data_IF_453577246968
#
_entry.id   IF_453577246968
#
_cell.length_a   1.000
_cell.length_b   1.000
_cell.length_c   1.000
_cell.angle_alpha   90.00
_cell.angle_beta   90.00
_cell.angle_gamma   90.00
#
_symmetry.space_group_name_H-M   'P 1'
#
loop_
_entity.id
_entity.type
_entity.pdbx_description
1 polymer ?
#
# COMPACT_ATOMS: atom_id res chain seq x y z
N UNK A 1 3.66 -6.92 -15.15
CA UNK A 1 2.65 -6.76 -14.82
C UNK A 1 1.16 -6.50 -15.97
N UNK A 2 -0.19 -7.21 -16.38
CA UNK A 2 -0.97 -7.24 -16.64
C UNK A 2 -2.32 -6.78 -15.90
N UNK A 3 -1.84 -6.03 -14.75
CA UNK A 3 -3.35 -5.66 -14.29
C UNK A 3 -4.05 -4.56 -14.83
N UNK A 4 -5.31 -4.61 -15.00
CA UNK A 4 -6.21 -3.42 -15.82
C UNK A 4 -6.36 -2.19 -14.37
N UNK A 5 -6.53 -0.80 -15.24
CA UNK A 5 -6.28 0.57 -14.13
C UNK A 5 -7.20 1.34 -14.79
N UNK A 6 -8.82 1.58 -14.30
CA UNK A 6 -9.50 2.58 -14.16
C UNK A 6 -8.67 3.88 -13.82
N UNK A 7 -9.29 4.76 -14.38
CA UNK A 7 -8.54 6.40 -14.18
C UNK A 7 -9.86 7.11 -13.72
N UNK A 8 -9.77 7.69 -12.31
CA UNK A 8 -10.52 8.34 -11.55
C UNK A 8 -10.00 9.62 -11.16
N UNK A 9 -10.61 10.59 -11.42
CA UNK A 9 -10.08 11.89 -11.35
C UNK A 9 -8.51 12.49 -11.55
N UNK A 10 -8.09 11.56 -12.67
CA UNK A 10 -6.52 11.50 -12.20
C UNK A 10 -5.85 10.58 -11.95
N UNK A 11 -6.15 9.73 -11.12
CA UNK A 11 -5.72 8.72 -10.24
C UNK A 11 -5.95 7.41 -10.64
N UNK A 12 -4.69 6.33 -10.94
CA UNK A 12 -5.46 4.82 -11.66
C UNK A 12 -5.61 4.12 -10.08
N UNK A 13 -6.91 3.19 -10.81
CA UNK A 13 -7.31 2.26 -9.76
C UNK A 13 -7.20 1.32 -10.15
N UNK A 14 -6.77 -0.10 -9.96
CA UNK A 14 -6.83 -1.43 -10.10
C UNK A 14 -8.16 -2.02 -10.05
N UNK A 15 -8.64 -2.44 -10.98
CA UNK A 15 -9.80 -3.02 -11.63
C UNK A 15 -9.89 -4.36 -11.73
N UNK A 16 -8.97 -5.03 -10.70
CA UNK A 16 -8.70 -6.78 -10.98
C UNK A 16 -9.40 -7.07 -9.52
N UNK A 17 -9.71 -8.71 -9.55
CA UNK A 17 -10.22 -8.57 -8.14
C UNK A 17 -9.20 -9.05 -7.14
N UNK A 18 -9.48 -9.91 -6.41
CA UNK A 18 -7.95 -9.47 -5.45
C UNK A 18 -7.40 -10.81 -5.47
N UNK A 19 -7.72 -12.01 -6.18
CA UNK A 19 -7.02 -13.19 -6.20
C UNK A 19 -6.16 -12.84 -7.52
N UNK A 20 -6.56 -12.05 -8.38
CA UNK A 20 -5.48 -12.15 -9.59
C UNK A 20 -4.48 -10.84 -8.84
N UNK A 21 -4.55 -9.82 -8.32
CA UNK A 21 -4.06 -8.92 -7.52
C UNK A 21 -3.02 -10.00 -6.40
N UNK A 22 -3.75 -10.43 -5.93
CA UNK A 22 -2.57 -11.49 -5.10
C UNK A 22 -1.83 -12.34 -6.29
N UNK A 23 -2.30 -13.13 -7.06
CA UNK A 23 -1.35 -13.61 -8.13
C UNK A 23 -0.29 -13.24 -8.70
N UNK A 24 -0.90 -11.53 -9.00
CA UNK A 24 0.14 -10.90 -9.74
C UNK A 24 1.46 -10.36 -8.72
N UNK A 25 1.10 -10.15 -7.18
CA UNK A 25 2.26 -10.01 -6.10
C UNK A 25 2.49 -11.43 -5.97
N UNK A 26 2.34 -12.40 -6.28
CA UNK A 26 3.26 -13.70 -6.00
C UNK A 26 4.24 -13.80 -7.45
N UNK A 27 3.80 -13.66 -8.26
CA UNK A 27 4.63 -13.95 -9.36
C UNK A 27 5.67 -12.75 -9.84
N UNK A 28 5.51 -11.50 -8.82
CA UNK A 28 6.78 -10.62 -8.31
C UNK A 28 7.72 -11.64 -7.89
N UNK A 29 7.60 -12.22 -6.51
CA UNK A 29 8.70 -12.82 -6.16
C UNK A 29 9.26 -14.13 -7.08
N UNK A 30 8.30 -14.87 -7.63
CA UNK A 30 8.69 -15.92 -8.46
C UNK A 30 9.87 -15.24 -9.49
N UNK A 31 9.75 -14.23 -10.38
CA UNK A 31 10.20 -13.72 -11.48
C UNK A 31 12.17 -13.21 -10.58
N UNK A 32 12.19 -13.06 -9.39
CA UNK A 32 13.07 -12.69 -8.92
C UNK A 32 13.78 -14.30 -8.62
N UNK A 33 13.31 -15.16 -8.19
CA UNK A 33 13.96 -15.91 -8.03
C UNK A 33 14.56 -17.26 -9.28
N UNK A 34 14.08 -16.93 -10.61
CA UNK A 34 14.38 -17.12 -11.71
C UNK A 34 15.74 -16.78 -12.04
N UNK A 35 16.10 -15.65 -11.85
CA UNK A 35 17.90 -15.76 -12.48
C UNK A 35 18.73 -16.46 -11.14
N UNK A 36 18.34 -16.57 -9.91
CA UNK A 36 18.47 -17.21 -9.06
C UNK A 36 18.77 -18.99 -9.01
N UNK A 37 18.31 -19.44 -10.25
CA UNK A 37 18.15 -21.11 -10.10
C UNK A 37 18.82 -21.21 -11.35
N UNK A 38 18.94 -20.07 -12.79
CA UNK A 38 19.66 -19.90 -13.56
C UNK A 38 21.52 -20.27 -13.43
N UNK A 39 21.85 -19.16 -12.57
CA UNK A 39 22.82 -19.11 -12.32
C UNK A 39 24.13 -20.11 -11.93
N UNK A 40 23.15 -21.09 -11.76
CA UNK A 40 24.32 -22.43 -11.58
C UNK A 40 24.99 -22.97 -12.86
N UNK A 41 24.64 -22.71 -14.13
CA UNK A 41 24.59 -22.73 -15.56
C UNK A 41 24.66 -21.99 -16.33
N UNK A 42 25.48 -20.90 -16.37
CA UNK A 42 25.49 -19.52 -17.90
C UNK A 42 26.19 -18.36 -17.14
N UNK A 43 27.30 -18.49 -17.86
CA UNK A 43 28.14 -16.78 -18.16
C UNK A 43 28.02 -15.33 -17.46
N UNK A 44 28.96 -14.82 -16.30
CA UNK A 44 29.10 -13.68 -15.81
C UNK A 44 28.21 -12.54 -15.84
N UNK A 45 28.33 -12.62 -17.41
CA UNK A 45 28.36 -11.08 -17.87
C UNK A 45 26.47 -10.86 -18.59
N UNK A 46 25.67 -11.83 -17.97
CA UNK A 46 24.06 -11.03 -18.11
C UNK A 46 24.16 -10.29 -17.36
N UNK A 47 23.68 -8.82 -17.59
CA UNK A 47 23.38 -7.64 -16.79
C UNK A 47 22.27 -8.20 -15.76
N UNK A 48 22.33 -7.56 -14.62
CA UNK A 48 21.40 -7.60 -13.17
C UNK A 48 20.39 -6.22 -13.22
N UNK A 49 19.68 -7.34 -14.11
CA UNK A 49 18.20 -6.61 -14.38
C UNK A 49 18.17 -6.40 -12.93
N UNK A 50 17.87 -4.82 -12.24
CA UNK A 50 17.43 -4.57 -11.39
C UNK A 50 16.01 -4.45 -11.00
N UNK A 51 15.35 -5.19 -9.77
CA UNK A 51 14.04 -5.59 -9.63
C UNK A 51 13.47 -4.20 -8.81
N UNK A 52 12.56 -3.53 -9.91
CA UNK A 52 12.19 -2.94 -9.27
C UNK A 52 11.45 -2.76 -7.79
N UNK A 53 11.21 -1.95 -6.92
CA UNK A 53 10.43 -2.47 -5.91
C UNK A 53 8.73 -2.60 -6.19
N UNK A 54 7.91 -3.36 -5.58
CA UNK A 54 6.87 -3.55 -6.09
C UNK A 54 5.67 -2.43 -4.92
N UNK A 55 5.02 -1.36 -5.21
CA UNK A 55 4.77 -0.61 -4.73
C UNK A 55 3.18 -0.59 -4.49
N UNK A 56 2.41 -0.85 -3.74
CA UNK A 56 1.10 -0.90 -3.31
C UNK A 56 0.40 0.30 -2.70
N UNK A 57 -0.62 1.20 -3.01
CA UNK A 57 -1.42 1.99 -2.31
C UNK A 57 -2.94 1.44 -2.36
N UNK A 58 -3.65 1.96 -1.58
CA UNK A 58 -4.83 2.18 -0.92
C UNK A 58 -5.19 3.55 -1.26
N UNK A 59 -5.93 4.15 -2.62
CA UNK A 59 -6.26 5.27 -2.66
C UNK A 59 -7.87 5.21 -1.87
N UNK A 60 -8.44 6.10 -1.33
CA UNK A 60 -9.16 6.70 -1.25
C UNK A 60 -9.99 8.18 -1.44
N UNK A 61 -11.47 8.39 -1.42
CA UNK A 61 -11.30 9.88 -1.51
C UNK A 61 -10.64 10.87 -1.64
N UNK A 62 -10.23 10.73 -0.08
CA UNK A 62 -9.42 12.38 0.25
C UNK A 62 -8.05 12.20 -0.30
N UNK A 63 -7.49 10.94 -0.81
CA UNK A 63 -6.20 11.03 -1.39
C UNK A 63 -6.17 11.47 -3.19
N UNK A 64 -7.24 11.23 -3.28
CA UNK A 64 -7.69 11.45 -5.28
C UNK A 64 -7.82 12.84 -5.10
N UNK A 65 -8.69 13.64 -3.91
CA UNK A 65 -9.33 15.11 -3.81
C UNK A 65 -7.33 15.55 -3.47
N UNK A 66 -6.31 15.15 -3.06
CA UNK A 66 -5.32 15.67 -2.58
C UNK A 66 -4.58 16.10 -3.68
N UNK A 67 -4.59 14.37 -4.56
CA UNK A 67 -3.49 14.14 -5.87
C UNK A 67 -4.17 14.95 -7.11
N UNK A 68 -5.71 16.11 -6.90
CA UNK A 68 -5.95 16.74 -7.59
C UNK A 68 -5.81 18.29 -7.41
N UNK A 69 -4.85 18.32 -6.19
CA UNK A 69 -4.47 19.75 -5.45
C UNK A 69 -2.58 19.43 -5.80
N UNK A 70 -2.18 18.41 -6.15
CA UNK A 70 -0.88 18.35 -5.81
C UNK A 70 -0.07 17.54 -7.25
N UNK A 71 0.21 17.70 -7.92
CA UNK A 71 0.80 16.70 -9.21
C UNK A 71 2.03 15.98 -8.41
N UNK A 72 2.92 16.38 -8.23
CA UNK A 72 4.15 15.52 -7.18
C UNK A 72 3.13 13.93 -6.49
N UNK A 73 2.27 14.74 -5.43
CA UNK A 73 1.53 13.35 -5.03
C UNK A 73 0.83 13.09 -6.23
N UNK A 74 0.09 13.57 -7.16
CA UNK A 74 -0.54 12.33 -8.17
C UNK A 74 0.45 11.19 -8.98
N UNK A 75 1.58 12.31 -8.98
CA UNK A 75 2.72 11.64 -9.66
C UNK A 75 3.08 10.24 -8.99
N UNK A 76 3.48 10.43 -7.42
CA UNK A 76 3.65 9.43 -6.47
C UNK A 76 2.93 8.23 -6.66
N UNK A 77 1.45 8.23 -6.70
CA UNK A 77 0.30 7.46 -6.03
C UNK A 77 -0.05 6.67 -7.78
N UNK A 78 0.49 7.29 -9.01
CA UNK A 78 0.26 6.50 -9.93
C UNK A 78 1.52 6.02 -10.33
N UNK A 79 2.63 5.88 -9.83
CA UNK A 79 3.78 5.63 -9.84
C UNK A 79 3.49 4.18 -9.44
N UNK A 80 2.24 3.80 -8.52
CA UNK A 80 2.31 2.49 -7.83
C UNK A 80 2.14 1.22 -8.82
N UNK A 81 2.16 -0.16 -8.64
CA UNK A 81 1.86 -0.81 -9.37
C UNK A 81 0.47 -1.58 -8.91
N UNK A 82 0.40 -1.39 -8.02
CA UNK A 82 -0.74 -1.61 -7.48
C UNK A 82 -1.58 -0.35 -6.87
N UNK A 83 -2.69 -0.35 -7.06
CA UNK A 83 -3.49 0.80 -6.55
C UNK A 83 -5.10 0.16 -5.88
N UNK A 84 -4.80 -0.20 -4.78
CA UNK A 84 -6.59 -1.95 -4.34
C UNK A 84 -7.40 -0.37 -4.24
N UNK A 85 -8.46 -0.95 -4.55
CA UNK A 85 -9.93 -0.31 -4.83
C UNK A 85 -10.49 -0.39 -2.98
N UNK A 86 -9.86 0.36 -2.30
CA UNK A 86 -10.53 0.48 -0.99
C UNK A 86 -11.46 1.56 -1.03
N UNK A 87 -12.77 1.06 -0.01
CA UNK A 87 -13.61 1.88 0.50
C UNK A 87 -14.78 2.43 -0.80
N UNK A 88 -15.98 2.60 -0.34
CA UNK A 88 -17.19 2.59 -0.92
C UNK A 88 -17.25 3.70 -2.02
N UNK A 89 -16.20 4.53 -1.73
CA UNK A 89 -16.80 6.28 -2.68
C UNK A 89 -15.43 5.78 -4.00
N UNK A 90 -14.77 4.80 -4.08
CA UNK A 90 -13.58 4.96 -4.92
C UNK A 90 -14.60 3.47 -5.54
N UNK A 91 -15.19 2.77 -5.48
CA UNK A 91 -15.84 1.32 -6.08
C UNK A 91 -16.98 2.29 -6.88
N UNK A 92 -17.92 3.44 -5.82
CA UNK A 92 -18.95 4.01 -6.58
C UNK A 92 -18.54 4.58 -7.84
N UNK A 93 -17.45 5.14 -7.66
CA UNK A 93 -16.42 6.27 -8.50
C UNK A 93 -16.44 5.09 -9.93
N UNK A 94 -15.57 4.16 -9.48
CA UNK A 94 -15.38 3.40 -10.69
C UNK A 94 -16.49 2.85 -11.39
N UNK A 95 -17.26 2.23 -10.79
CA UNK A 95 -18.70 1.48 -11.40
C UNK A 95 -19.50 2.88 -12.05
N UNK A 96 -19.50 4.19 -11.74
CA UNK A 96 -19.97 5.10 -12.51
C UNK A 96 -19.21 5.97 -13.29
N UNK A 97 -17.69 6.10 -13.88
CA UNK A 97 -17.24 6.45 -14.66
C UNK A 97 -16.92 6.02 -15.79
N UNK A 98 -16.51 4.03 -15.34
CA UNK A 98 -16.12 3.93 -16.05
C UNK A 98 -17.00 2.53 -16.20
N UNK A 99 -18.21 2.31 -15.87
CA UNK A 99 -19.53 1.25 -16.28
C UNK A 99 -18.96 0.25 -15.69
N UNK A 100 -18.00 0.03 -15.09
CA UNK A 100 -17.30 -1.54 -14.62
C UNK A 100 -17.44 -2.14 -12.91
N UNK A 101 -18.26 -2.86 -13.00
CA UNK A 101 -18.48 -3.47 -11.26
C UNK A 101 -17.46 -4.25 -10.98
N UNK A 102 -16.66 -3.13 -9.80
CA UNK A 102 -15.62 -3.74 -9.06
C UNK A 102 -15.92 -4.36 -7.99
N UNK A 103 -15.38 -5.49 -7.01
CA UNK A 103 -15.28 -5.46 -6.03
C UNK A 103 -14.52 -4.83 -4.97
N UNK A 104 -15.35 -4.57 -3.71
CA UNK A 104 -14.02 -3.74 -2.98
C UNK A 104 -12.78 -4.83 -2.60
N UNK A 105 -11.72 -3.94 -2.65
CA UNK A 105 -10.16 -4.95 -1.68
C UNK A 105 -9.72 -3.72 -0.76
N UNK A 106 -10.21 -4.73 0.99
CA UNK A 106 -9.78 -3.66 1.70
C UNK A 106 -8.18 -3.62 1.66
N UNK A 107 -7.58 -2.69 1.90
CA UNK A 107 -6.08 -3.00 2.73
C UNK A 107 -5.52 -4.10 3.74
N UNK A 108 -6.70 -3.35 4.48
CA UNK A 108 -6.03 -4.58 5.88
C UNK A 108 -6.13 -5.92 5.71
N UNK A 109 -7.73 -6.02 4.83
CA UNK A 109 -7.64 -7.85 4.55
C UNK A 109 -6.63 -8.13 3.44
N UNK A 110 -5.84 -7.02 2.57
CA UNK A 110 -4.75 -7.29 1.86
C UNK A 110 -3.62 -7.40 2.60
N UNK A 111 -3.00 -7.00 3.40
CA UNK A 111 -2.13 -6.98 4.49
C UNK A 111 -2.03 -8.13 4.97
N UNK A 112 -3.12 -8.50 5.67
CA UNK A 112 -3.22 -9.95 6.12
C UNK A 112 -2.84 -11.33 5.00
N UNK A 113 -3.44 -11.31 3.72
CA UNK A 113 -2.58 -12.26 2.84
C UNK A 113 -1.31 -11.86 2.37
N UNK A 114 -0.80 -10.60 2.46
CA UNK A 114 0.59 -10.79 2.65
C UNK A 114 1.55 -10.65 3.71
N UNK A 115 0.78 -11.14 4.93
CA UNK A 115 1.48 -11.82 5.94
C UNK A 115 1.46 -13.23 5.74
N UNK A 116 0.18 -13.98 5.19
CA UNK A 116 -0.06 -15.09 4.50
C UNK A 116 1.08 -15.38 3.79
N UNK A 117 1.31 -14.67 2.74
CA UNK A 117 2.06 -15.02 1.83
C UNK A 117 3.35 -15.14 2.11
N UNK A 118 3.99 -14.08 3.00
CA UNK A 118 5.46 -14.09 3.43
C UNK A 118 5.46 -15.60 4.71
N UNK A 119 4.24 -16.44 5.53
CA UNK A 119 4.48 -17.68 5.73
C UNK A 119 4.83 -18.75 4.37
N UNK A 120 4.52 -18.80 3.89
CA UNK A 120 4.10 -19.70 3.12
C UNK A 120 5.54 -19.58 2.00
N UNK A 121 6.08 -18.57 1.91
CA UNK A 121 7.56 -18.22 1.48
C UNK A 121 8.55 -17.82 2.33
N UNK A 122 8.11 -18.05 3.79
CA UNK A 122 9.28 -17.66 4.85
C UNK A 122 10.22 -16.44 4.51
N UNK A 123 9.44 -15.34 3.97
CA UNK A 123 9.93 -13.92 4.10
C UNK A 123 9.82 -12.81 5.15
N UNK A 124 10.58 -12.31 5.38
CA UNK A 124 10.83 -11.31 6.68
C UNK A 124 9.54 -10.11 6.13
N UNK A 125 9.02 -9.49 7.13
CA UNK A 125 8.19 -8.50 7.79
C UNK A 125 8.73 -7.31 8.02
N UNK A 126 9.05 -6.03 7.87
CA UNK A 126 8.94 -5.13 8.72
C UNK A 126 8.14 -3.74 8.47
N UNK A 127 7.84 -3.33 9.17
CA UNK A 127 6.57 -2.43 10.23
C UNK A 127 7.34 -1.19 10.40
N UNK A 128 6.77 -0.03 9.40
CA UNK A 128 7.47 1.04 10.05
C UNK A 128 5.98 2.47 10.65
N UNK A 129 6.28 2.91 11.63
CA UNK A 129 5.34 3.85 12.12
C UNK A 129 4.44 3.16 12.84
N UNK A 130 3.07 4.07 12.96
CA UNK A 130 1.82 3.36 13.65
C UNK A 130 2.40 3.53 15.53
N UNK A 131 2.16 5.52 15.40
CA UNK A 131 2.54 5.88 16.95
C UNK A 131 1.98 4.72 18.39
N UNK A 132 2.43 5.37 19.10
CA UNK A 132 2.61 4.24 20.46
C UNK A 132 2.73 3.37 20.58
N UNK A 133 3.41 2.66 19.90
CA UNK A 133 3.81 0.79 19.81
C UNK A 133 2.80 0.16 18.98
N UNK A 134 2.22 1.08 18.44
CA UNK A 134 1.05 0.14 17.40
C UNK A 134 1.72 -0.91 16.68
N UNK A 135 2.69 -0.61 16.19
CA UNK A 135 3.49 -1.50 14.90
C UNK A 135 3.69 -2.65 15.86
N UNK A 136 4.19 -2.87 17.61
CA UNK A 136 4.73 -3.98 18.03
C UNK A 136 3.60 -4.71 18.66
N UNK A 137 2.36 -4.02 18.77
CA UNK A 137 1.10 -5.06 19.06
C UNK A 137 0.24 -5.20 18.19
N UNK A 138 0.50 -4.78 17.06
CA UNK A 138 0.10 -5.72 15.95
C UNK A 138 0.83 -6.88 15.41
N UNK A 139 2.01 -6.53 15.56
CA UNK A 139 3.26 -8.16 15.36
C UNK A 139 2.67 -8.63 16.40
N UNK A 140 2.71 -8.66 17.70
CA UNK A 140 1.95 -9.51 18.60
C UNK A 140 0.89 -10.26 18.31
N UNK A 141 0.00 -9.27 17.77
CA UNK A 141 -1.53 -10.11 16.91
C UNK A 141 -1.51 -10.62 16.55
N UNK A 142 -0.71 -10.15 14.97
CA UNK A 142 -0.12 -11.64 14.26
C UNK A 142 0.13 -12.82 14.57
N UNK A 143 1.26 -12.75 14.77
CA UNK A 143 2.04 -13.74 15.92
C UNK A 143 1.31 -14.90 16.26
N UNK A 144 0.22 -14.28 17.10
CA UNK A 144 -0.68 -15.29 17.49
C UNK A 144 -1.30 -16.70 16.17
N UNK A 145 -1.36 -16.21 15.08
CA UNK A 145 -2.46 -16.76 14.39
C UNK A 145 -0.79 -17.16 13.38
N UNK A 146 -0.28 -16.09 13.01
CA UNK A 146 1.05 -16.76 11.65
C UNK A 146 2.72 -16.87 13.03
N UNK A 147 2.88 -17.78 13.56
CA UNK A 147 3.91 -18.20 14.38
C UNK A 147 5.24 -18.12 13.91
N UNK A 148 5.10 -18.74 12.40
CA UNK A 148 6.59 -18.89 11.72
C UNK A 148 6.99 -17.81 10.87
N UNK A 149 6.07 -16.48 10.52
CA UNK A 149 6.58 -15.22 9.77
C UNK A 149 7.26 -14.41 10.73
N UNK A 150 8.62 -14.43 10.32
CA UNK A 150 9.38 -13.33 11.02
C UNK A 150 8.92 -11.93 10.58
N UNK A 151 8.51 -10.62 11.95
CA UNK A 151 8.44 -9.91 11.77
C UNK A 151 9.27 -9.01 12.54
N UNK A 152 9.96 -7.49 12.17
CA UNK A 152 10.34 -6.88 13.08
C UNK A 152 9.38 -5.22 13.06
N UNK A 153 9.55 -4.77 13.97
CA UNK A 153 9.32 -3.09 14.08
C UNK A 153 10.28 -2.29 13.74
N UNK A 154 10.31 -1.59 12.92
CA UNK A 154 11.57 -0.23 12.22
C UNK A 154 11.43 0.99 12.86
N UNK A 155 10.66 0.70 14.02
CA UNK A 155 10.48 2.50 14.56
C UNK A 155 9.33 3.23 14.05
N UNK A 156 9.19 4.11 15.09
CA UNK A 156 8.25 5.25 14.36
C UNK A 156 9.28 6.40 14.23
N UNK A 157 9.44 6.91 12.92
CA UNK A 157 9.88 7.96 12.60
C UNK A 157 9.32 9.36 12.90
N UNK A 158 9.30 10.42 13.04
CA UNK A 158 8.51 11.69 12.81
C UNK A 158 8.97 12.15 11.74
N UNK A 159 8.27 12.66 10.95
CA UNK A 159 8.22 12.83 9.46
C UNK A 159 7.35 14.00 8.98
N UNK A 160 7.44 14.75 8.45
CA UNK A 160 7.38 15.80 7.47
C UNK A 160 5.96 15.60 6.60
N UNK A 161 5.31 16.95 6.18
CA UNK A 161 3.73 15.69 4.95
C UNK A 161 4.65 15.70 3.87
N UNK A 162 5.70 15.89 3.61
CA UNK A 162 6.04 15.23 1.88
C UNK A 162 7.20 13.96 2.65
N UNK A 163 6.91 13.75 4.05
CA UNK A 163 7.40 11.71 3.86
C UNK A 163 8.47 11.62 4.40
N UNK A 164 9.84 12.99 4.76
CA UNK A 164 11.16 13.00 5.06
C UNK A 164 11.49 13.56 6.40
N UNK A 165 12.28 13.13 6.55
CA UNK A 165 12.43 13.76 8.23
C UNK A 165 12.85 15.35 8.49
N UNK A 166 12.13 15.91 9.35
CA UNK A 166 13.27 16.97 9.26
C UNK A 166 14.54 17.46 9.63
N UNK A 167 15.10 16.63 10.25
CA UNK A 167 16.73 16.73 10.32
C UNK A 167 17.40 16.04 9.41
N UNK A 168 17.93 15.84 8.83
CA UNK A 168 18.92 15.05 7.63
C UNK A 168 18.22 13.43 6.81
N UNK A 169 16.99 14.01 6.23
CA UNK A 169 16.17 12.98 5.85
C UNK A 169 17.24 12.14 4.60
N UNK A 170 18.51 12.23 3.67
CA UNK A 170 19.08 11.58 3.01
C UNK A 170 19.59 10.31 3.98
N UNK A 171 20.13 10.57 5.14
CA UNK A 171 21.24 9.80 5.88
C UNK A 171 19.96 9.01 6.28
N UNK A 172 18.64 9.46 6.90
CA UNK A 172 17.81 8.48 7.76
C UNK A 172 17.34 7.31 6.35
N UNK A 173 17.26 7.82 5.50
CA UNK A 173 16.41 6.99 4.30
C UNK A 173 17.79 5.79 4.02
N UNK A 174 18.80 6.41 4.14
CA UNK A 174 20.20 5.41 3.45
C UNK A 174 20.55 4.30 4.68
N UNK A 175 20.53 4.84 6.03
CA UNK A 175 20.31 3.57 6.82
C UNK A 175 19.06 2.57 7.19
N UNK A 176 17.90 3.16 6.91
CA UNK A 176 16.91 2.43 7.07
C UNK A 176 16.83 1.51 5.43
N UNK A 177 17.58 2.03 4.84
CA UNK A 177 17.50 1.14 3.70
C UNK A 177 18.75 -0.13 4.28
N UNK A 178 19.69 0.50 4.78
CA UNK A 178 20.69 -0.71 5.05
C UNK A 178 19.94 -1.59 6.46
N UNK A 179 19.16 -1.29 6.93
CA UNK A 179 18.58 -2.11 7.71
C UNK A 179 17.88 -2.98 7.67
N UNK A 180 16.81 -2.45 6.33
CA UNK A 180 16.13 -3.41 5.37
C UNK A 180 16.88 -4.83 4.85
N UNK A 181 18.37 -4.53 4.24
CA UNK A 181 19.08 -5.20 3.70
C UNK A 181 19.67 -6.17 4.60
N UNK A 182 20.03 -5.68 6.06
CA UNK A 182 20.69 -6.47 6.68
C UNK A 182 19.55 -7.26 7.39
N UNK A 183 18.62 -6.94 7.36
CA UNK A 183 17.78 -8.01 7.98
C UNK A 183 16.54 -8.79 7.07
N UNK A 184 17.04 -8.45 6.39
CA UNK A 184 16.64 -9.22 4.74
C UNK A 184 15.07 -9.07 5.35
N UNK A 185 14.29 -7.83 5.00
CA UNK A 185 12.99 -7.52 4.98
C UNK A 185 12.68 -7.16 3.70
N UNK A 186 11.59 -8.35 3.19
CA UNK A 186 11.26 -8.46 1.99
C UNK A 186 9.68 -7.64 1.37
N UNK A 187 9.33 -7.92 2.84
CA UNK A 187 7.50 -6.88 2.41
C UNK A 187 7.75 -5.72 3.42
N UNK A 188 7.81 -4.23 3.56
CA UNK A 188 7.52 -3.63 4.51
C UNK A 188 6.04 -2.76 4.36
N UNK A 189 5.43 -2.46 5.24
CA UNK A 189 4.36 -2.04 5.64
C UNK A 189 4.85 -1.09 6.30
N UNK A 190 4.04 0.18 5.76
CA UNK A 190 4.50 1.58 5.82
C UNK A 190 3.02 2.56 6.67
N UNK A 191 3.02 2.88 7.86
CA UNK A 191 1.35 3.19 8.60
C UNK A 191 2.28 4.36 9.20
N UNK A 192 2.09 5.40 8.31
CA UNK A 192 2.44 7.09 8.55
C UNK A 192 1.27 7.81 8.88
N UNK A 193 0.07 7.35 8.33
CA UNK A 193 -0.97 8.06 7.56
C UNK A 193 -0.75 8.51 5.45
N UNK A 194 -1.80 9.14 5.06
CA UNK A 194 -1.47 9.74 4.33
C UNK A 194 -1.55 11.47 4.39
N UNK A 195 -0.90 12.14 3.83
CA UNK A 195 -0.02 11.81 2.61
C UNK A 195 1.55 11.39 2.58
N UNK A 196 2.11 11.26 4.19
CA UNK A 196 2.99 11.29 4.87
C UNK A 196 3.43 9.69 4.05
N UNK A 197 2.86 8.70 4.28
CA UNK A 197 3.42 7.50 4.32
C UNK A 197 3.56 6.97 2.27
N UNK A 198 2.63 7.51 1.38
CA UNK A 198 3.63 7.73 0.11
C UNK A 198 4.22 8.30 -0.16
N UNK A 199 4.40 9.32 0.47
CA UNK A 199 6.12 10.10 0.08
C UNK A 199 6.87 9.36 0.69
N UNK A 200 7.06 8.65 1.75
CA UNK A 200 7.63 7.92 2.86
C UNK A 200 8.31 6.76 1.75
N UNK A 201 7.28 6.23 1.32
CA UNK A 201 7.46 4.83 0.56
C UNK A 201 8.18 5.50 -1.02
N UNK A 202 7.63 6.70 -1.44
CA UNK A 202 8.68 7.37 -2.59
C UNK A 202 10.20 7.35 -2.49
N UNK A 203 10.48 7.72 -1.50
CA UNK A 203 11.81 8.22 -0.64
C UNK A 203 12.76 6.81 -0.66
N UNK A 204 12.17 6.23 0.30
CA UNK A 204 12.89 4.26 0.52
C UNK A 204 12.55 4.01 -0.75
N UNK A 205 12.17 4.17 -1.87
CA UNK A 205 12.36 3.24 -2.91
C UNK A 205 13.30 4.02 -4.13
N UNK A 206 13.61 5.44 -3.98
CA UNK A 206 14.83 5.51 -4.75
C UNK A 206 16.13 5.21 -4.02
N UNK A 207 16.19 5.35 -2.77
CA UNK A 207 17.38 4.74 -2.00
C UNK A 207 18.02 3.53 -2.41
N UNK A 208 16.42 2.76 -3.03
CA UNK A 208 16.45 1.01 -2.84
C UNK A 208 17.04 1.01 -4.35
N UNK A 209 16.56 2.26 -5.40
CA UNK A 209 16.86 1.84 -7.20
C UNK A 209 18.23 2.23 -7.03
N UNK A 210 18.97 2.81 -5.86
CA UNK A 210 20.54 3.31 -6.45
C UNK A 210 21.60 2.13 -5.90
N UNK A 211 20.65 1.11 -5.38
CA UNK A 211 21.46 0.01 -4.98
C UNK A 211 21.98 -0.98 -5.91
N UNK A 212 22.70 -1.16 -6.57
CA UNK A 212 22.95 -2.38 -7.17
C UNK A 212 23.23 -3.98 -6.57
N UNK A 213 22.79 -4.17 -5.54
CA UNK A 213 22.99 -5.46 -5.12
C UNK A 213 20.93 -5.28 -4.49
N UNK A 214 20.01 -5.46 -5.42
CA UNK A 214 18.75 -5.20 -5.04
C UNK A 214 18.02 -6.61 -4.61
N UNK A 215 16.98 -6.70 -3.39
CA UNK A 215 16.05 -7.82 -3.74
C UNK A 215 14.97 -7.43 -3.58
N UNK A 216 14.30 -8.61 -4.40
CA UNK A 216 12.92 -8.07 -4.54
C UNK A 216 11.91 -8.00 -2.95
N UNK A 217 10.93 -6.75 -3.15
CA UNK A 217 10.34 -5.99 -1.59
C UNK A 217 9.43 -5.26 -1.80
N UNK A 218 8.13 -6.01 -1.56
CA UNK A 218 6.99 -4.56 -1.75
C UNK A 218 6.87 -4.00 -0.30
N UNK A 219 6.55 -2.74 -0.97
CA UNK A 219 6.09 -1.78 0.14
C UNK A 219 4.88 -1.25 -0.25
N UNK A 220 3.89 -1.24 0.74
CA UNK A 220 2.60 -1.02 1.05
C UNK A 220 2.16 0.01 2.24
N UNK A 221 1.71 1.06 1.51
CA UNK A 221 0.40 1.73 2.32
C UNK A 221 0.24 1.54 3.22
N UNK A 222 -0.51 1.25 4.75
CA UNK A 222 -1.11 0.51 5.33
C UNK A 222 -2.00 1.25 6.42
N UNK A 223 -1.62 2.80 6.37
CA UNK A 223 -1.96 3.79 7.12
C UNK A 223 -2.51 3.35 8.13
N UNK A 224 -3.79 3.36 8.84
CA UNK A 224 -4.91 2.73 9.88
C UNK A 224 -5.28 1.37 10.10
N UNK A 225 -4.72 0.28 9.11
CA UNK A 225 -4.64 -0.90 9.09
C UNK A 225 -4.17 -1.45 10.44
N UNK A 226 -3.36 -1.08 10.81
CA UNK A 226 -2.49 -1.65 11.96
C UNK A 226 -3.01 -1.61 13.32
N UNK A 227 -4.11 0.06 13.70
CA UNK A 227 -5.45 0.28 14.33
C UNK A 227 -6.75 -1.13 14.24
N UNK A 228 -6.44 -1.96 13.68
CA UNK A 228 -7.36 -2.54 13.44
C UNK A 228 -6.71 -3.98 13.62
N UNK A 229 -5.76 -4.38 13.05
CA UNK A 229 -4.76 -5.91 12.99
C UNK A 229 -4.60 -5.55 15.28
N UNK A 230 -4.17 -4.89 15.70
CA UNK A 230 -4.21 -4.89 17.00
C UNK A 230 -5.10 -4.58 18.20
N UNK A 231 -6.12 -4.58 17.54
CA UNK A 231 -7.83 -4.93 17.96
C UNK A 231 -7.44 -3.62 18.77
N UNK A 232 -6.76 -2.55 19.22
CA UNK A 232 -7.10 -1.10 19.57
C UNK A 232 -8.49 -0.38 18.69
N UNK A 233 -8.92 -0.86 17.98
CA UNK A 233 -10.34 -0.34 17.28
C UNK A 233 -10.60 -1.86 16.93
N UNK A 234 -11.93 -2.21 16.89
CA UNK A 234 -12.78 -3.15 16.61
C UNK A 234 -13.23 -2.97 15.23
N UNK A 235 -13.26 -3.88 14.10
CA UNK A 235 -13.84 -4.11 13.08
C UNK A 235 -14.92 -3.66 12.69
N UNK A 236 -15.74 -2.95 11.72
CA UNK A 236 -17.00 -2.99 11.71
C UNK A 236 -17.42 -4.20 11.51
N UNK A 237 -19.23 -4.72 11.86
CA UNK A 237 -19.87 -5.44 11.77
C UNK A 237 -19.77 -6.44 10.36
N UNK A 238 -19.47 -7.36 10.40
CA UNK A 238 -19.37 -8.01 8.54
C UNK A 238 -20.25 -7.18 7.73
N UNK A 239 -21.82 -7.12 7.97
CA UNK A 239 -22.97 -6.47 7.54
C UNK A 239 -22.52 -5.03 6.95
N UNK A 240 -22.24 -4.31 8.00
CA UNK A 240 -21.93 -2.58 7.54
C UNK A 240 -20.32 -2.91 6.73
N UNK A 241 -19.26 -3.94 6.83
CA UNK A 241 -18.54 -3.84 5.66
C UNK A 241 -18.93 -4.28 4.65
N UNK A 242 -19.88 -4.89 4.41
CA UNK A 242 -20.34 -5.47 2.93
C UNK A 242 -21.42 -4.44 2.33
N UNK A 243 -22.05 -3.54 3.48
CA UNK A 243 -22.68 -2.27 2.57
C UNK A 243 -21.62 -1.00 2.62
N UNK A 244 -20.01 -1.13 2.79
CA UNK A 244 -19.62 -0.01 2.17
C UNK A 244 -19.56 1.06 3.52
N UNK A 245 -20.17 0.67 4.87
CA UNK A 245 -20.29 1.27 6.16
C UNK A 245 -19.30 1.57 7.06
N UNK A 246 -18.08 0.88 6.72
CA UNK A 246 -16.83 0.86 7.48
C UNK A 246 -16.67 2.10 8.00
N UNK A 247 -16.57 2.86 7.05
CA UNK A 247 -15.86 4.11 7.14
C UNK A 247 -17.28 5.18 8.34
N UNK A 248 -18.36 4.61 8.30
CA UNK A 248 -19.35 5.40 9.13
C UNK A 248 -18.90 4.73 10.80
N UNK A 249 -18.66 3.56 11.11
CA UNK A 249 -18.08 2.84 12.28
C UNK A 249 -16.75 3.32 12.03
N UNK A 250 -16.10 4.00 11.91
CA UNK A 250 -15.01 4.48 12.02
C UNK A 250 -14.83 5.70 12.88
N UNK A 251 -15.97 6.73 11.87
CA UNK A 251 -15.71 7.74 12.06
C UNK A 251 -16.62 7.73 13.68
N UNK A 252 -17.84 7.44 13.95
CA UNK A 252 -18.28 6.92 15.36
C UNK A 252 -17.58 6.58 16.49
N UNK A 253 -16.23 6.36 16.56
CA UNK A 253 -15.09 5.47 17.42
C UNK A 253 -13.81 6.50 17.27
N UNK A 254 -14.03 7.47 16.46
CA UNK A 254 -12.85 8.28 15.86
C UNK A 254 -13.88 9.76 15.23
N UNK A 255 -14.39 10.38 16.47
CA UNK A 255 -14.96 11.31 15.93
C UNK A 255 -14.42 12.86 14.93
N UNK A 256 -12.97 12.70 15.79
CA UNK A 256 -12.08 14.14 15.13
C UNK A 256 -11.76 13.62 13.35
N UNK A 257 -11.91 12.48 12.89
CA UNK A 257 -12.22 12.45 11.65
C UNK A 257 -13.61 13.09 10.85
N UNK A 258 -13.86 13.77 11.05
CA UNK A 258 -15.65 14.33 10.47
C UNK A 258 -14.76 15.13 9.19
N UNK A 259 -13.54 16.01 10.22
CA UNK A 259 -13.04 16.81 8.71
C UNK A 259 -12.44 16.15 8.14
N UNK A 260 -11.51 15.01 8.03
CA UNK A 260 -11.58 13.89 6.34
C UNK A 260 -12.54 14.16 5.85
N UNK A 261 -13.89 13.16 6.63
CA UNK A 261 -14.53 13.17 5.81
C UNK A 261 -15.03 14.33 4.83
N UNK A 262 -15.49 15.32 5.58
CA UNK A 262 -15.75 16.50 4.82
C UNK A 262 -14.94 16.92 3.51
N UNK A 263 -13.42 16.95 3.64
CA UNK A 263 -12.98 16.81 2.54
C UNK A 263 -13.03 15.39 1.26
N UNK A 264 -13.44 15.03 1.96
CA UNK A 264 -13.81 13.59 0.91
C UNK A 264 -14.97 14.01 0.19
N UNK A 265 -15.66 15.17 1.02
CA UNK A 265 -17.24 15.10 -0.17
C UNK A 265 -16.76 16.13 -1.33
N UNK A 266 -16.08 16.63 -1.52
CA UNK A 266 -15.39 17.13 -3.20
C UNK A 266 -14.94 16.52 -3.68
N UNK A 267 -14.75 15.20 -3.10
CA UNK A 267 -14.76 13.72 -4.56
C UNK A 267 -15.94 13.55 -5.01
N UNK A 268 -17.22 13.46 -4.20
CA UNK A 268 -18.28 13.08 -4.93
C UNK A 268 -18.83 14.09 -6.13
N UNK A 269 -18.78 15.39 -5.22
CA UNK A 269 -19.17 16.76 -6.82
C UNK A 269 -18.14 16.59 -7.47
N UNK A 270 -17.40 16.30 -7.84
CA UNK A 270 -15.91 16.26 -8.79
C UNK A 270 -16.86 15.10 -9.63
N UNK A 271 -16.64 13.91 -8.96
CA UNK A 271 -16.77 12.67 -9.99
C UNK A 271 -18.67 13.00 -10.35
N UNK A 272 -19.37 13.47 -9.76
CA UNK A 272 -20.56 14.09 -10.86
C UNK A 272 -20.83 14.88 -11.62
N UNK A 273 -19.61 15.79 -11.26
CA UNK A 273 -19.43 16.91 -12.72
C UNK A 273 -18.69 16.31 -13.70
N UNK A 274 -18.11 15.13 -13.86
CA UNK A 274 -17.68 14.70 -14.19
C UNK A 274 -18.18 13.21 -15.64
N UNK A 275 -18.25 14.10 -16.79
CA UNK A 275 -19.12 12.87 -17.58
C UNK A 275 -18.47 11.81 -17.72
N UNK A 276 -19.24 10.72 -17.54
CA UNK A 276 -18.82 9.33 -17.83
C UNK A 276 -18.40 8.96 -19.76
N UNK A 277 -17.17 8.21 -19.37
CA UNK A 277 -17.01 7.58 -20.13
C UNK A 277 -17.88 6.90 -21.71
N UNK A 278 -18.10 7.60 -22.82
CA UNK A 278 -19.22 7.37 -23.57
C UNK A 278 -18.89 5.25 -24.31
N UNK A 279 -19.18 4.77 -24.04
CA UNK A 279 -19.19 3.38 -24.63
C UNK A 279 -18.72 3.98 -26.27
N UNK A 280 -17.33 3.71 -26.88
CA UNK A 280 -17.31 4.05 -28.29
C UNK A 280 -17.49 2.16 -28.72
N UNK A 281 -18.95 1.78 -28.97
CA UNK A 281 -19.27 0.99 -29.67
C UNK A 281 -18.07 0.85 -30.89
#
# INVERSE_FOLDING_TARGET
MSLKFARILGVNVTIENEENILEETRKYFLKSEIPRLIRGRRNPKSEKKSINPLIIFTPNPEIVVLAQKDDEYKRIVNSAQINLPDGAGIIWAVNRLEKVKIRRVSGADFMLHLVKLAEEKALTIGIIGGRGGLAVEAIECLQKTFKDVKMEALGEPEIDTKGGQAIDSENYFQNLKNDIDKRKIEILFVALGFPKQEYFIENIKIQISKSKKFRPIILMAVGGSLEYISGRIPRAPGQMRRAGLEWLWRLARQPWRIRRQLAGGEFFIKVLMTPNKKLLF
#
